data_IF_396735109827
#
_entry.id   IF_396735109827
#
_cell.length_a   1.000
_cell.length_b   1.000
_cell.length_c   1.000
_cell.angle_alpha   90.00
_cell.angle_beta   90.00
_cell.angle_gamma   90.00
#
_symmetry.space_group_name_H-M   'P 1'
#
loop_
_entity.id
_entity.type
_entity.pdbx_description
1 polymer ?
#
# COMPACT_ATOMS: atom_id res chain seq x y z
N UNK A 1 22.28 9.66 2.88
CA UNK A 1 21.61 7.86 2.01
C UNK A 1 21.04 8.03 1.03
N UNK A 2 21.44 6.85 -0.01
CA UNK A 2 21.31 7.09 -1.35
C UNK A 2 19.42 7.25 -1.78
N UNK A 3 18.99 7.63 -2.57
CA UNK A 3 17.63 7.59 -2.91
C UNK A 3 17.02 6.38 -3.10
N UNK A 4 17.62 5.18 -4.09
CA UNK A 4 17.46 3.92 -4.14
C UNK A 4 17.32 3.17 -2.94
N UNK A 5 18.38 3.64 -2.32
CA UNK A 5 17.89 2.84 -0.50
C UNK A 5 17.02 3.18 0.34
N UNK A 6 16.14 4.24 0.08
CA UNK A 6 15.46 5.41 0.34
C UNK A 6 14.13 4.48 0.08
N UNK A 7 13.90 4.42 -1.18
CA UNK A 7 13.00 3.51 -2.11
C UNK A 7 12.60 2.31 -1.62
N UNK A 8 13.69 1.15 -1.52
CA UNK A 8 13.79 0.00 -0.98
C UNK A 8 13.50 -0.27 0.44
N UNK A 9 13.79 0.84 1.55
CA UNK A 9 13.32 0.91 2.94
C UNK A 9 11.91 1.15 3.05
N UNK A 10 11.49 2.12 2.35
CA UNK A 10 10.24 2.31 2.12
C UNK A 10 9.18 1.16 1.69
N UNK A 11 9.96 0.27 0.81
CA UNK A 11 8.54 -0.76 0.24
C UNK A 11 8.95 -1.94 1.77
N UNK A 12 9.94 -1.73 2.42
CA UNK A 12 9.83 -2.49 3.51
C UNK A 12 8.93 -2.27 4.73
N UNK A 13 8.81 -0.99 5.04
CA UNK A 13 8.07 -0.46 5.94
C UNK A 13 6.90 -0.69 5.34
N UNK A 14 6.43 0.03 4.17
CA UNK A 14 5.26 -0.30 3.57
C UNK A 14 4.38 -1.67 3.38
N UNK A 15 5.56 -3.00 3.43
CA UNK A 15 5.30 -4.60 3.86
C UNK A 15 4.68 -4.58 5.06
N UNK A 16 5.36 -3.73 6.06
CA UNK A 16 5.04 -4.28 7.56
C UNK A 16 3.92 -3.03 7.96
N UNK A 17 3.71 -2.12 7.26
CA UNK A 17 2.78 -1.45 7.56
C UNK A 17 1.56 -2.35 7.59
N UNK A 18 1.08 -2.45 5.98
CA UNK A 18 0.26 -3.32 5.41
C UNK A 18 -0.13 -5.03 6.49
N UNK A 19 0.94 -5.41 6.65
CA UNK A 19 0.69 -6.65 7.82
C UNK A 19 -0.19 -5.89 8.86
N UNK A 20 0.12 -5.13 9.28
CA UNK A 20 -0.38 -4.72 10.59
C UNK A 20 -1.61 -4.53 9.80
N UNK A 21 -2.12 -3.59 9.31
CA UNK A 21 -3.08 -2.73 8.79
C UNK A 21 -3.95 -4.56 8.66
N UNK A 22 -3.79 -5.63 8.03
CA UNK A 22 -4.72 -6.88 7.18
C UNK A 22 -5.13 -7.34 8.73
N UNK A 23 -4.25 -7.27 9.84
CA UNK A 23 -4.41 -7.99 11.41
C UNK A 23 -5.21 -7.09 11.94
N UNK A 24 -5.36 -5.68 12.24
CA UNK A 24 -5.88 -5.24 13.02
C UNK A 24 -7.19 -5.19 11.90
N UNK A 25 -7.65 -5.25 10.98
CA UNK A 25 -8.38 -5.15 10.32
C UNK A 25 -9.30 -6.38 10.40
N UNK A 26 -8.40 -7.42 10.22
CA UNK A 26 -9.10 -9.06 10.44
C UNK A 26 -9.68 -9.07 12.22
N UNK A 27 -8.52 -8.44 12.82
CA UNK A 27 -9.52 -8.22 14.68
C UNK A 27 -10.50 -7.49 14.84
N UNK A 28 -10.42 -6.44 14.25
CA UNK A 28 -11.66 -5.61 14.54
C UNK A 28 -13.23 -6.31 13.88
N UNK A 29 -12.82 -6.84 12.70
CA UNK A 29 -13.90 -7.35 11.69
C UNK A 29 -14.36 -8.62 13.28
N UNK A 30 -13.45 -9.59 13.53
CA UNK A 30 -13.82 -10.72 14.23
C UNK A 30 -14.91 -10.29 15.71
N UNK A 31 -14.27 -8.83 15.97
CA UNK A 31 -14.59 -8.59 16.97
C UNK A 31 -16.15 -7.75 16.86
N UNK A 32 -16.29 -7.69 15.92
CA UNK A 32 -18.01 -6.87 15.29
C UNK A 32 -17.74 -6.12 15.41
N UNK A 33 -16.53 -5.02 15.01
CA UNK A 33 -16.28 -3.50 14.78
C UNK A 33 -16.47 -3.03 13.56
N UNK A 34 -16.76 -1.72 13.35
CA UNK A 34 -16.75 -1.22 12.34
C UNK A 34 -15.30 -0.63 12.51
N UNK A 35 -15.00 0.21 10.85
CA UNK A 35 -13.57 1.38 11.46
C UNK A 35 -13.81 1.98 12.03
N UNK A 36 -12.82 2.31 13.02
CA UNK A 36 -12.92 4.01 14.03
C UNK A 36 -12.30 5.22 13.09
N UNK A 37 -12.28 6.19 13.76
CA UNK A 37 -11.45 6.97 13.47
C UNK A 37 -10.02 7.27 12.82
N UNK A 38 -8.98 6.37 13.96
CA UNK A 38 -8.33 5.79 14.11
C UNK A 38 -7.64 4.68 12.64
N UNK A 39 -8.74 3.71 12.71
CA UNK A 39 -7.98 2.92 11.81
C UNK A 39 -8.25 3.72 10.20
N UNK A 40 -8.94 4.85 10.35
CA UNK A 40 -9.44 5.81 9.16
C UNK A 40 -8.37 6.39 8.99
N UNK A 41 -7.25 6.98 9.76
CA UNK A 41 -6.16 7.74 9.72
C UNK A 41 -5.24 7.02 9.42
N UNK A 42 -5.54 5.86 9.69
CA UNK A 42 -4.05 4.83 9.89
C UNK A 42 -4.14 4.60 7.74
N UNK A 43 -5.35 3.87 7.22
CA UNK A 43 -5.85 4.07 5.95
C UNK A 43 -5.12 5.18 5.64
N UNK A 44 -5.29 6.57 5.70
CA UNK A 44 -4.87 7.91 5.20
C UNK A 44 -2.85 7.91 4.93
N UNK A 45 -2.83 7.09 6.05
CA UNK A 45 -1.52 7.13 6.41
C UNK A 45 -0.43 6.41 5.64
N UNK A 46 -1.23 5.40 5.02
CA UNK A 46 -0.49 4.32 4.48
C UNK A 46 -0.64 4.79 2.95
N UNK A 47 -2.17 5.37 2.60
CA UNK A 47 -1.69 6.05 1.58
C UNK A 47 -0.88 7.23 0.54
N UNK A 48 -0.39 8.09 1.55
CA UNK A 48 0.44 9.03 1.86
C UNK A 48 1.69 8.28 1.68
N UNK A 49 2.24 7.36 2.24
CA UNK A 49 3.34 6.86 2.11
C UNK A 49 3.71 6.12 0.77
N UNK A 50 2.71 5.16 0.49
CA UNK A 50 2.52 4.69 -0.69
C UNK A 50 3.02 5.89 -1.51
N UNK A 51 1.97 6.98 -1.64
CA UNK A 51 2.24 7.78 -3.06
C UNK A 51 3.81 8.50 -2.84
N UNK A 52 4.21 8.80 -2.11
CA UNK A 52 5.48 8.99 -1.71
C UNK A 52 6.55 7.88 -2.15
N UNK A 53 6.46 6.51 -1.68
CA UNK A 53 6.89 5.63 -2.41
C UNK A 53 6.97 5.83 -3.94
N UNK A 54 5.55 5.89 -4.43
CA UNK A 54 5.88 6.20 -5.80
C UNK A 54 6.29 7.00 -6.68
N UNK A 55 6.52 8.45 -5.92
CA UNK A 55 6.97 10.02 -6.32
C UNK A 55 8.41 9.40 -6.64
N UNK A 56 8.98 8.59 -5.20
CA UNK A 56 10.46 8.43 -5.61
C UNK A 56 10.65 7.11 -6.86
N UNK A 57 10.11 6.51 -6.87
CA UNK A 57 9.90 5.42 -7.92
C UNK A 57 10.04 6.41 -9.14
N UNK A 58 9.43 7.22 -9.53
CA UNK A 58 9.34 7.95 -10.89
C UNK A 58 9.91 8.66 -11.11
N UNK A 59 10.98 9.14 -10.03
CA UNK A 59 12.15 10.53 -9.69
C UNK A 59 13.39 9.03 -9.80
N UNK A 60 13.68 8.34 -9.65
CA UNK A 60 14.64 7.28 -9.80
C UNK A 60 14.56 6.94 -11.28
N UNK A 61 13.63 7.06 -11.89
CA UNK A 61 13.06 6.06 -13.34
C UNK A 61 13.32 7.18 -14.30
N UNK A 62 13.11 8.89 -13.83
CA UNK A 62 13.36 10.03 -14.90
C UNK A 62 14.87 10.41 -14.73
N UNK A 63 15.68 10.41 -13.59
CA UNK A 63 17.37 10.95 -13.31
C UNK A 63 18.30 9.51 -13.96
N UNK A 64 18.60 10.28 -14.76
CA UNK A 64 19.48 9.95 -15.86
C UNK A 64 19.51 8.39 -16.04
N UNK A 65 18.74 8.02 -16.20
CA UNK A 65 17.96 6.55 -17.05
C UNK A 65 18.74 4.99 -15.86
N UNK A 66 18.90 5.59 -14.95
CA UNK A 66 19.51 4.37 -14.15
C UNK A 66 18.52 3.27 -13.57
N UNK A 67 17.30 3.52 -13.15
CA UNK A 67 16.50 2.54 -12.88
C UNK A 67 15.17 2.73 -13.81
N UNK A 68 15.27 1.26 -14.43
CA UNK A 68 14.56 1.13 -15.39
C UNK A 68 13.82 -0.26 -15.35
N UNK A 69 12.82 0.07 -13.99
CA UNK A 69 12.15 -1.60 -13.91
C UNK A 69 11.45 -1.80 -15.13
N UNK A 70 10.94 -3.55 -15.05
CA UNK A 70 9.96 -3.62 -16.52
C UNK A 70 8.33 -2.64 -16.06
N UNK A 71 7.97 -2.84 -17.01
CA UNK A 71 6.63 -2.34 -17.25
C UNK A 71 4.95 -2.90 -15.74
N UNK A 72 5.65 -4.41 -15.85
CA UNK A 72 4.99 -5.55 -14.43
C UNK A 72 5.69 -4.73 -13.16
N UNK A 73 6.50 -3.95 -13.01
CA UNK A 73 6.67 -3.07 -11.60
C UNK A 73 5.82 -1.19 -11.57
N UNK A 74 5.31 -1.28 -12.55
CA UNK A 74 4.67 -0.08 -12.58
C UNK A 74 3.15 -0.62 -12.69
N UNK A 75 2.68 -1.69 -13.43
CA UNK A 75 1.76 -1.90 -12.66
C UNK A 75 1.52 -2.51 -11.61
N UNK A 76 2.27 -2.78 -10.31
CA UNK A 76 2.18 -3.29 -9.30
C UNK A 76 2.25 -1.99 -8.28
N UNK A 77 3.18 -1.26 -8.79
CA UNK A 77 3.13 0.69 -8.21
C UNK A 77 1.50 1.15 -8.00
N UNK A 78 1.34 0.85 -9.12
CA UNK A 78 0.03 1.71 -9.33
C UNK A 78 -1.39 1.18 -9.29
N UNK A 79 -1.41 0.04 -9.06
CA UNK A 79 -2.42 -0.94 -8.27
C UNK A 79 -2.12 -0.56 -6.72
N UNK A 80 -0.81 -0.84 -6.10
CA UNK A 80 -0.73 -0.14 -4.53
C UNK A 80 -1.25 1.35 -4.21
N UNK A 81 -1.36 1.73 -5.28
CA UNK A 81 -1.51 3.22 -4.71
C UNK A 81 -3.25 3.36 -4.85
N UNK A 82 -3.58 2.73 -5.65
CA UNK A 82 -5.16 3.16 -6.43
C UNK A 82 -6.08 1.95 -5.48
N UNK A 83 -5.06 0.87 -4.53
CA UNK A 83 -5.89 -0.21 -3.86
C UNK A 83 -7.13 0.29 -2.80
N UNK A 84 -6.33 1.30 -1.37
CA UNK A 84 -7.32 1.38 -0.79
C UNK A 84 -8.22 2.73 -1.28
N UNK A 85 -7.80 3.89 -1.70
CA UNK A 85 -8.97 4.13 -2.74
C UNK A 85 -9.89 3.68 -3.90
N UNK A 86 -9.47 2.35 -4.11
CA UNK A 86 -10.69 2.17 -4.38
C UNK A 86 -11.98 1.20 -3.74
N UNK A 87 -11.32 0.63 -2.49
CA UNK A 87 -12.30 0.26 -1.50
C UNK A 87 -13.26 1.44 -1.08
N UNK A 88 -12.31 2.36 -0.76
CA UNK A 88 -13.48 3.77 -0.32
C UNK A 88 -14.08 4.34 -1.20
N UNK A 89 -13.72 4.24 -2.65
CA UNK A 89 -15.01 4.59 -3.77
C UNK A 89 -16.17 3.58 -3.58
N UNK A 90 -15.55 2.14 -3.69
CA UNK A 90 -16.77 1.13 -3.62
C UNK A 90 -17.20 0.74 -2.99
N UNK A 91 -16.86 1.50 -1.20
CA UNK A 91 -18.09 1.72 -0.22
C UNK A 91 -18.25 2.51 0.40
N UNK A 92 -18.60 3.87 -1.02
CA UNK A 92 -18.32 4.78 -0.39
C UNK A 92 -18.67 5.54 0.68
N UNK A 93 -17.26 5.37 1.13
CA UNK A 93 -17.02 5.68 2.65
C UNK A 93 -17.72 5.46 3.66
N UNK A 94 -18.83 4.55 3.39
CA UNK A 94 -18.79 3.37 4.59
C UNK A 94 -18.19 2.96 5.82
N UNK A 95 -18.21 3.08 6.79
CA UNK A 95 -17.29 2.16 7.78
C UNK A 95 -17.92 1.26 8.97
N UNK A 96 -18.65 0.22 8.83
CA UNK A 96 -19.07 -0.80 8.93
C UNK A 96 -18.39 -1.89 8.86
N UNK A 97 -18.58 -2.40 9.50
CA UNK A 97 -18.16 -3.88 9.83
C UNK A 97 -17.75 -4.62 8.49
N UNK A 98 -18.72 -5.08 7.51
CA UNK A 98 -18.58 -5.43 6.13
C UNK A 98 -17.50 -4.67 5.76
N UNK A 99 -17.32 -3.19 5.56
CA UNK A 99 -16.31 -2.64 5.17
C UNK A 99 -14.95 -2.75 5.78
N UNK A 100 -15.15 -3.26 6.98
CA UNK A 100 -13.59 -3.74 7.70
C UNK A 100 -12.86 -4.74 7.20
N UNK A 101 -13.51 -5.66 6.69
CA UNK A 101 -13.12 -7.32 5.93
C UNK A 101 -12.42 -6.73 4.26
N UNK A 102 -13.22 -5.66 3.85
CA UNK A 102 -12.57 -5.63 2.62
C UNK A 102 -11.19 -4.98 2.81
N UNK A 103 -11.10 -4.06 3.66
CA UNK A 103 -10.06 -3.25 3.80
C UNK A 103 -8.90 -4.32 4.00
N UNK A 104 -9.45 -5.08 5.32
CA UNK A 104 -8.66 -6.20 5.40
C UNK A 104 -7.79 -7.00 4.28
N UNK A 105 -8.83 -7.56 3.83
CA UNK A 105 -8.84 -8.22 2.54
C UNK A 105 -7.85 -7.37 1.40
N UNK A 106 -8.03 -6.54 0.77
CA UNK A 106 -7.21 -5.15 0.62
C UNK A 106 -5.60 -5.17 0.81
N UNK A 107 -5.63 -5.28 2.20
CA UNK A 107 -4.35 -5.09 2.95
C UNK A 107 -3.40 -6.11 2.82
N UNK A 108 -4.36 -7.12 2.92
CA UNK A 108 -3.10 -9.06 2.28
C UNK A 108 -2.62 -8.83 1.36
N UNK A 109 -3.97 -8.24 0.22
CA UNK A 109 -3.60 -8.14 -1.47
C UNK A 109 -2.50 -7.64 -1.37
N UNK A 110 -2.41 -6.54 -0.40
CA UNK A 110 -1.23 -5.28 -1.10
C UNK A 110 0.22 -5.70 -0.46
N UNK A 111 0.33 -6.58 0.23
CA UNK A 111 1.39 -7.73 0.70
C UNK A 111 1.67 -7.81 -0.23
N UNK A 112 1.20 -9.03 -0.51
CA UNK A 112 1.28 -9.47 -2.09
C UNK A 112 1.92 -9.05 -3.08
N UNK A 113 1.62 -7.85 -3.17
CA UNK A 113 1.84 -6.75 -3.98
C UNK A 113 3.27 -6.16 -3.62
N UNK A 114 3.54 -5.46 -2.74
CA UNK A 114 4.78 -4.60 -2.66
C UNK A 114 5.54 -6.38 -2.92
N UNK A 115 5.52 -7.44 -2.34
CA UNK A 115 6.56 -8.65 -2.36
C UNK A 115 7.02 -8.45 -3.46
N UNK A 116 5.92 -8.85 -4.70
CA UNK A 116 5.99 -8.68 -6.31
C UNK A 116 7.07 -7.75 -6.90
N UNK A 117 6.57 -6.48 -5.97
CA UNK A 117 7.02 -5.25 -6.79
C UNK A 117 8.91 -4.77 -5.98
N UNK A 118 8.97 -5.58 -5.10
CA UNK A 118 10.35 -5.84 -4.49
C UNK A 118 11.46 -6.81 -5.73
N UNK A 119 10.83 -7.45 -6.11
CA UNK A 119 11.47 -8.47 -6.95
C UNK A 119 11.59 -7.89 -8.45
N UNK A 120 10.30 -6.87 -8.89
CA UNK A 120 10.43 -6.74 -10.04
C UNK A 120 10.80 -5.62 -10.06
N UNK A 121 11.23 -4.94 -9.06
CA UNK A 121 11.64 -3.74 -9.36
C UNK A 121 13.56 -3.66 -10.08
N UNK A 122 13.92 -4.86 -10.36
CA UNK A 122 15.23 -4.52 -10.89
C UNK A 122 16.58 -3.84 -9.50
N UNK A 123 16.40 -3.61 -8.81
CA UNK A 123 17.31 -2.88 -8.08
C UNK A 123 17.31 -3.76 -7.31
#
# INVERSE_FOLDING_TARGET
>A
MPLPEIHARLANTAMIYCAIMAIWGIFRFFRKQGMSGGFFGAVVIAEILLLIQGAIGVFLWMGAGRYHPGYVHWIYGIVLVLAAPIVFAYTKGRQERPEMLLYAVAYIIMIALVLRATVTGGV
#
